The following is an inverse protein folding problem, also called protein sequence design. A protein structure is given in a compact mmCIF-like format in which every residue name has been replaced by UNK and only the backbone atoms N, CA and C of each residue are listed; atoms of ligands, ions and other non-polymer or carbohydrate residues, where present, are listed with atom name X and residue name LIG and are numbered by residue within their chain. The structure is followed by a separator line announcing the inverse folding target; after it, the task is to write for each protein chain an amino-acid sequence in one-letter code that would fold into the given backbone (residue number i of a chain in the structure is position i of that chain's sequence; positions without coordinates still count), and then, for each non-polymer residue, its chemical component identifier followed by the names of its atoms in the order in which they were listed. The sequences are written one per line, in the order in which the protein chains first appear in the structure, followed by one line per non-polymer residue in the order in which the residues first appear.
data_IF_390467458206
#
_entry.id   IF_390467458206
#
_cell.length_a   1.000
_cell.length_b   1.000
_cell.length_c   1.000
_cell.angle_alpha   90.00
_cell.angle_beta   90.00
_cell.angle_gamma   90.00
#
_symmetry.space_group_name_H-M   'P 1'
#
loop_
_entity.id
_entity.type
_entity.pdbx_description
1 polymer ?
#
# COMPACT_ATOMS: atom_id res chain seq x y z
N UNK A 1 30.49 40.88 -41.57
CA UNK A 1 30.51 40.00 -40.10
C UNK A 1 29.04 38.87 -40.42
N UNK A 2 29.67 37.68 -40.75
CA UNK A 2 28.32 36.62 -41.06
C UNK A 2 28.26 36.03 -39.41
N UNK A 3 27.12 36.27 -38.70
CA UNK A 3 27.00 35.09 -37.68
C UNK A 3 26.67 33.75 -38.15
N UNK A 4 27.66 32.48 -37.98
CA UNK A 4 26.82 31.57 -37.98
C UNK A 4 26.48 31.08 -36.66
N UNK A 5 24.60 30.74 -37.40
CA UNK A 5 24.07 29.75 -36.73
C UNK A 5 24.56 28.45 -36.20
N UNK A 6 24.55 28.31 -35.12
CA UNK A 6 25.42 27.02 -34.59
C UNK A 6 23.71 26.38 -34.43
N UNK A 7 24.19 25.43 -35.82
CA UNK A 7 22.66 24.28 -35.91
C UNK A 7 22.89 23.21 -34.59
N UNK A 8 21.99 23.33 -34.31
CA UNK A 8 21.76 21.95 -32.85
C UNK A 8 21.14 20.98 -33.63
N UNK A 9 22.58 19.46 -33.54
CA UNK A 9 22.41 18.86 -34.43
C UNK A 9 21.28 17.70 -33.41
N UNK A 10 20.46 17.78 -34.50
CA UNK A 10 19.15 16.31 -33.83
C UNK A 10 19.51 15.22 -33.68
N UNK A 11 19.49 14.51 -31.99
CA UNK A 11 19.99 13.54 -31.38
C UNK A 11 19.58 12.90 -33.06
N UNK A 12 20.11 11.59 -32.75
CA UNK A 12 19.69 10.25 -34.10
C UNK A 12 18.59 9.54 -33.28
N UNK A 13 17.31 9.40 -34.12
CA UNK A 13 16.40 9.15 -33.98
C UNK A 13 16.13 8.09 -33.14
N UNK A 14 16.99 6.85 -32.79
CA UNK A 14 16.85 6.13 -31.95
C UNK A 14 17.07 6.56 -30.46
N UNK A 15 17.74 7.52 -30.00
CA UNK A 15 18.14 8.32 -29.11
C UNK A 15 16.82 8.87 -27.80
N UNK A 16 15.73 9.58 -29.17
CA UNK A 16 14.68 9.93 -27.94
C UNK A 16 13.79 9.08 -28.42
N UNK A 17 13.82 8.00 -28.65
CA UNK A 17 13.06 7.06 -28.70
C UNK A 17 12.74 6.13 -26.83
N UNK A 18 14.11 6.08 -26.76
CA UNK A 18 14.86 5.29 -25.61
C UNK A 18 14.89 5.90 -24.23
N UNK A 19 15.16 7.91 -24.47
CA UNK A 19 14.49 8.64 -23.89
C UNK A 19 13.28 9.16 -22.88
N UNK A 20 12.04 8.99 -23.77
CA UNK A 20 10.88 8.73 -23.93
C UNK A 20 10.61 7.39 -23.32
N UNK A 21 10.93 6.42 -23.25
CA UNK A 21 10.78 5.21 -23.11
C UNK A 21 11.23 4.91 -21.51
N UNK A 22 12.65 5.75 -21.57
CA UNK A 22 12.70 5.55 -20.19
C UNK A 22 11.95 6.72 -19.15
N UNK A 23 11.75 8.01 -19.57
CA UNK A 23 11.05 8.76 -18.67
C UNK A 23 9.49 8.10 -18.73
N UNK A 24 8.94 7.78 -19.36
CA UNK A 24 7.41 7.02 -19.51
C UNK A 24 7.84 5.77 -18.54
N UNK A 25 8.93 4.60 -18.08
CA UNK A 25 9.40 4.03 -16.90
C UNK A 25 9.19 4.35 -15.94
N UNK A 26 9.77 5.54 -15.56
CA UNK A 26 10.05 6.35 -14.58
C UNK A 26 8.17 6.61 -14.01
N UNK A 27 7.70 7.05 -14.57
CA UNK A 27 6.32 7.80 -14.55
C UNK A 27 5.22 6.53 -14.41
N UNK A 28 5.86 5.39 -14.94
CA UNK A 28 4.93 4.51 -14.28
C UNK A 28 5.21 3.44 -13.23
N UNK A 29 6.75 3.75 -12.62
CA UNK A 29 6.98 3.36 -11.40
C UNK A 29 6.76 3.92 -10.09
N UNK A 30 6.42 5.32 -10.70
CA UNK A 30 5.57 6.56 -9.25
C UNK A 30 4.07 5.60 -9.34
N UNK A 31 3.51 5.31 -10.64
CA UNK A 31 2.23 4.69 -10.34
C UNK A 31 2.23 3.57 -9.40
N UNK A 32 3.14 2.63 -10.25
CA UNK A 32 3.12 1.18 -8.88
C UNK A 32 3.18 1.42 -7.73
N UNK A 33 4.28 2.58 -7.23
CA UNK A 33 4.61 2.95 -5.72
C UNK A 33 3.57 3.24 -5.03
N UNK A 34 2.25 4.56 -6.25
CA UNK A 34 1.28 4.63 -5.35
C UNK A 34 0.64 3.48 -5.47
N UNK A 35 0.14 2.48 -6.23
CA UNK A 35 -0.90 1.36 -6.44
C UNK A 35 -0.70 0.13 -5.25
N UNK A 36 0.69 -0.42 -5.29
CA UNK A 36 1.38 -0.86 -3.93
C UNK A 36 1.26 -0.42 -2.66
N UNK A 37 1.06 0.68 -2.51
CA UNK A 37 1.12 1.77 -1.17
C UNK A 37 -0.42 1.81 -0.97
N UNK A 38 -1.59 1.63 -1.75
CA UNK A 38 -3.01 1.73 -1.58
C UNK A 38 -3.69 2.67 -2.01
N UNK A 39 -3.25 3.40 -2.52
CA UNK A 39 -3.71 4.86 -3.04
C UNK A 39 -4.82 4.55 -4.04
N UNK A 40 -5.68 5.24 -4.00
CA UNK A 40 -6.95 5.23 -5.31
C UNK A 40 -6.80 5.04 -6.42
N UNK A 41 -7.03 4.23 -7.21
CA UNK A 41 -6.76 4.49 -9.06
C UNK A 41 -7.05 5.65 -8.92
N UNK A 42 -8.07 6.21 -9.03
CA UNK A 42 -8.10 7.77 -9.87
C UNK A 42 -7.42 8.52 -9.71
N UNK A 43 -6.56 8.68 -8.20
CA UNK A 43 -5.32 9.32 -7.59
C UNK A 43 -4.18 8.81 -8.62
N UNK A 44 -3.94 7.52 -8.95
CA UNK A 44 -2.81 6.89 -9.47
C UNK A 44 -3.40 7.62 -11.22
N UNK A 45 -4.33 7.34 -11.88
CA UNK A 45 -4.20 8.26 -13.61
C UNK A 45 -4.19 9.51 -12.88
N UNK A 46 -4.50 10.61 -12.48
CA UNK A 46 -4.25 11.72 -12.71
C UNK A 46 -3.19 12.18 -11.99
N UNK A 47 -2.28 11.40 -11.25
CA UNK A 47 -0.75 11.93 -10.89
C UNK A 47 -0.04 11.21 -12.28
N UNK A 48 -0.08 9.93 -12.83
CA UNK A 48 0.62 9.66 -13.98
C UNK A 48 0.05 10.79 -15.32
N UNK A 49 -1.10 11.31 -15.20
CA UNK A 49 -1.83 11.47 -16.61
C UNK A 49 -0.94 13.34 -16.52
N UNK A 50 -0.95 13.58 -15.36
CA UNK A 50 -0.52 15.06 -14.87
C UNK A 50 0.74 15.19 -15.00
N UNK A 51 1.71 13.85 -14.78
CA UNK A 51 3.38 14.21 -14.85
C UNK A 51 3.51 13.99 -16.55
N UNK A 52 2.77 13.12 -17.38
CA UNK A 52 2.53 12.83 -18.68
C UNK A 52 2.43 14.40 -19.64
N UNK A 53 1.43 15.17 -19.13
CA UNK A 53 1.53 16.34 -19.36
C UNK A 53 2.91 17.45 -19.26
N UNK A 54 3.53 17.29 -18.21
CA UNK A 54 4.59 18.31 -17.66
C UNK A 54 5.91 17.60 -18.38
N UNK A 55 6.16 16.20 -18.49
CA UNK A 55 6.93 16.25 -19.46
C UNK A 55 7.48 16.45 -20.77
N UNK A 56 6.04 16.93 -21.48
CA UNK A 56 5.93 17.39 -22.67
C UNK A 56 5.29 16.47 -23.45
N UNK A 57 4.21 15.30 -22.89
CA UNK A 57 3.75 14.10 -24.18
C UNK A 57 2.28 15.11 -24.29
N UNK A 58 1.87 15.10 -25.74
CA UNK A 58 0.69 15.62 -26.08
C UNK A 58 -0.76 14.88 -25.67
N UNK A 59 -0.31 14.00 -25.25
CA UNK A 59 -1.59 12.74 -24.81
C UNK A 59 -1.34 11.80 -23.58
N UNK A 60 -2.32 11.50 -22.83
CA UNK A 60 -1.59 10.24 -21.78
C UNK A 60 -2.92 9.59 -21.45
N UNK A 61 -2.89 8.21 -22.11
CA UNK A 61 -4.39 7.37 -21.53
C UNK A 61 -3.93 6.52 -20.69
N UNK A 62 -4.32 6.77 -19.20
CA UNK A 62 -3.88 5.77 -18.38
C UNK A 62 -5.20 4.80 -17.89
N UNK A 63 -4.83 3.28 -18.31
CA UNK A 63 -5.80 2.51 -17.70
C UNK A 63 -5.18 1.40 -16.26
N UNK A 64 -6.07 1.80 -15.01
CA UNK A 64 -5.51 0.87 -13.78
C UNK A 64 -6.36 0.31 -13.50
N UNK A 65 -5.81 -0.23 -12.86
CA UNK A 65 -6.58 -1.81 -11.79
C UNK A 65 -5.83 -2.60 -10.75
N UNK A 66 -6.45 -3.51 -10.16
CA UNK A 66 -5.93 -3.60 -9.47
C UNK A 66 -4.22 -4.03 -9.22
N UNK A 67 -4.48 -4.84 -9.96
CA UNK A 67 -3.20 -5.94 -10.58
C UNK A 67 -2.30 -4.93 -11.73
N UNK A 68 -2.68 -3.87 -12.86
CA UNK A 68 -2.04 -3.72 -13.51
C UNK A 68 -2.29 -2.38 -13.96
N UNK A 69 -1.35 -1.49 -14.17
CA UNK A 69 -1.84 -0.39 -14.55
C UNK A 69 -0.87 -0.48 -16.41
N UNK A 70 -1.66 0.47 -17.20
CA UNK A 70 -1.70 0.48 -18.33
C UNK A 70 -1.42 2.01 -18.89
N UNK A 71 -0.41 2.30 -19.66
CA UNK A 71 0.07 3.53 -19.95
C UNK A 71 0.14 4.21 -21.37
N UNK A 72 -0.29 4.93 -22.16
CA UNK A 72 -0.31 5.16 -23.53
C UNK A 72 -0.48 6.42 -23.59
N UNK A 73 1.22 6.67 -24.42
CA UNK A 73 1.48 8.08 -24.60
C UNK A 73 1.51 8.96 -25.78
N UNK A 74 0.83 10.03 -26.54
CA UNK A 74 1.79 10.64 -27.70
C UNK A 74 2.58 11.58 -27.24
N UNK A 75 3.72 11.34 -28.26
CA UNK A 75 4.28 12.60 -28.63
C UNK A 75 4.16 13.35 -28.83
N UNK A 76 4.58 14.56 -29.49
CA UNK A 76 3.57 15.89 -29.71
C UNK A 76 4.37 15.49 -31.64
N UNK A 77 5.47 14.79 -31.63
CA UNK A 77 5.69 14.47 -33.40
C UNK A 77 4.59 13.32 -33.54
N UNK A 78 3.43 12.81 -32.86
CA UNK A 78 2.26 11.98 -33.09
C UNK A 78 2.60 10.13 -32.56
N UNK A 79 3.79 10.25 -32.44
CA UNK A 79 4.31 8.46 -32.00
C UNK A 79 3.42 8.35 -30.82
N UNK A 80 3.31 6.89 -30.59
CA UNK A 80 2.49 6.51 -29.73
C UNK A 80 3.53 5.38 -28.83
N UNK A 81 3.69 5.58 -27.69
CA UNK A 81 3.94 4.59 -26.33
C UNK A 81 3.20 4.39 -25.99
N UNK A 82 3.36 2.53 -25.57
CA UNK A 82 2.33 2.51 -24.66
C UNK A 82 3.46 1.02 -23.74
N UNK A 83 2.79 1.42 -22.28
CA UNK A 83 3.80 0.33 -21.06
C UNK A 83 3.10 -0.14 -20.16
N UNK A 84 3.31 -1.08 -19.87
CA UNK A 84 2.14 -1.87 -18.79
C UNK A 84 3.36 -2.27 -17.47
N UNK A 85 2.70 -1.89 -16.52
CA UNK A 85 3.06 -2.54 -14.78
C UNK A 85 2.24 -3.53 -14.26
N UNK A 86 2.51 -4.79 -14.10
CA UNK A 86 1.93 -5.89 -13.28
C UNK A 86 2.18 -5.79 -11.88
N UNK A 87 0.94 -5.60 -11.11
CA UNK A 87 1.16 -5.34 -9.85
C UNK A 87 0.84 -6.31 -8.89
N UNK A 88 1.71 -7.60 -8.57
CA UNK A 88 1.61 -8.93 -7.56
C UNK A 88 1.48 -8.43 -6.40
N UNK A 89 1.25 -7.24 -5.51
CA UNK A 89 1.06 -7.61 -4.52
C UNK A 89 0.73 -6.38 -3.93
N UNK A 90 -0.33 -5.96 -3.23
CA UNK A 90 -0.12 -4.60 -2.87
C UNK A 90 -0.61 -4.55 -1.44
N UNK A 91 -0.13 -3.57 -0.35
CA UNK A 91 0.23 -3.21 1.09
C UNK A 91 -0.69 -1.71 1.37
N UNK A 92 -0.77 -1.31 2.14
CA UNK A 92 -0.95 -0.46 3.08
C UNK A 92 -0.14 0.47 3.50
N UNK A 93 0.70 1.17 3.03
CA UNK A 93 1.57 1.83 3.19
C UNK A 93 1.50 3.73 3.10
N UNK A 94 0.62 4.66 3.75
CA UNK A 94 0.49 5.97 3.90
C UNK A 94 1.48 7.22 3.50
N UNK A 95 2.16 6.32 4.56
CA UNK A 95 3.59 7.39 4.09
C UNK A 95 4.51 7.43 2.92
N UNK A 96 4.54 5.82 2.50
CA UNK A 96 5.13 6.17 0.88
C UNK A 96 3.85 6.75 0.23
N UNK A 97 2.56 6.50 0.15
CA UNK A 97 1.77 7.50 -0.66
C UNK A 97 2.01 8.88 -0.50
N UNK A 98 2.07 9.41 0.74
CA UNK A 98 2.32 11.05 0.82
C UNK A 98 3.90 11.48 0.53
N UNK A 99 4.77 10.03 0.31
CA UNK A 99 6.12 10.64 -0.35
C UNK A 99 6.18 10.54 -1.73
N UNK A 100 5.43 9.93 -2.14
CA UNK A 100 5.11 9.74 -4.07
C UNK A 100 4.36 11.01 -4.08
N UNK A 101 3.09 11.42 -3.51
CA UNK A 101 2.92 12.55 -3.76
C UNK A 101 3.44 13.75 -3.72
N UNK A 102 4.36 14.01 -2.69
CA UNK A 102 5.40 14.99 -2.37
C UNK A 102 6.34 14.96 -3.38
N UNK A 103 7.01 13.96 -4.42
CA UNK A 103 7.67 13.88 -5.52
C UNK A 103 7.41 14.27 -6.32
N UNK A 104 5.52 13.71 -7.01
CA UNK A 104 4.70 14.52 -7.56
C UNK A 104 4.28 15.82 -7.62
N UNK A 105 4.52 16.45 -6.85
CA UNK A 105 4.25 17.99 -6.46
C UNK A 105 5.53 18.22 -6.93
N UNK A 106 6.64 18.02 -6.47
CA UNK A 106 8.45 18.55 -6.43
C UNK A 106 8.67 18.49 -8.46
N UNK A 107 8.07 17.50 -9.22
CA UNK A 107 8.39 16.77 -10.19
C UNK A 107 7.57 18.32 -11.05
N UNK A 108 6.10 18.25 -11.11
CA UNK A 108 5.08 19.48 -11.55
C UNK A 108 5.55 20.60 -11.29
N UNK A 109 6.53 20.82 -10.27
CA UNK A 109 6.93 22.23 -10.14
C UNK A 109 8.26 22.55 -10.76
N UNK A 110 8.80 21.27 -11.16
CA UNK A 110 10.46 21.84 -11.58
C UNK A 110 10.95 20.14 -12.06
N UNK A 111 10.43 19.81 -13.85
CA UNK A 111 11.07 18.86 -13.84
C UNK A 111 12.22 18.27 -14.03
N UNK A 112 12.17 17.18 -13.41
CA UNK A 112 14.20 16.61 -13.59
C UNK A 112 14.42 15.44 -14.44
N UNK A 113 15.66 15.66 -15.09
CA UNK A 113 16.01 14.76 -16.38
C UNK A 113 15.76 13.43 -15.91
N UNK A 114 15.88 12.18 -16.48
CA UNK A 114 15.08 10.86 -16.27
C UNK A 114 16.19 10.16 -15.29
N UNK A 115 17.41 10.25 -15.35
CA UNK A 115 17.96 9.81 -14.20
C UNK A 115 18.36 10.54 -12.96
N UNK A 116 18.14 11.57 -12.51
CA UNK A 116 17.66 12.38 -11.61
C UNK A 116 15.97 11.68 -10.90
N UNK A 117 15.06 11.92 -11.87
CA UNK A 117 13.80 11.26 -11.43
C UNK A 117 14.10 9.93 -11.23
N UNK A 118 14.33 9.24 -11.79
CA UNK A 118 14.60 7.75 -11.38
C UNK A 118 15.38 7.63 -9.78
N UNK A 119 16.23 8.20 -9.57
CA UNK A 119 17.10 8.10 -8.03
C UNK A 119 16.08 8.94 -7.49
N UNK A 120 15.11 9.56 -7.41
CA UNK A 120 13.87 10.39 -6.77
C UNK A 120 12.97 9.24 -6.46
N UNK A 121 12.77 8.67 -7.59
CA UNK A 121 11.97 7.08 -7.07
C UNK A 121 12.36 6.12 -6.56
N UNK A 122 13.42 6.01 -6.65
CA UNK A 122 13.99 4.46 -5.67
C UNK A 122 14.28 5.19 -4.58
N UNK A 123 14.83 6.28 -4.32
CA UNK A 123 14.73 7.07 -2.56
C UNK A 123 13.35 6.69 -1.56
N UNK A 124 12.40 7.10 -2.80
CA UNK A 124 11.04 6.79 -1.86
C UNK A 124 10.43 5.50 -1.68
N UNK A 125 10.67 4.56 -3.02
CA UNK A 125 11.10 2.72 -2.93
C UNK A 125 11.68 2.77 -1.90
N UNK A 126 13.05 2.97 -1.49
CA UNK A 126 13.70 2.31 -0.75
C UNK A 126 13.73 3.25 0.78
N UNK A 127 12.85 4.38 1.12
CA UNK A 127 12.52 4.99 2.00
C UNK A 127 12.75 4.22 3.43
N UNK A 128 13.35 3.94 4.41
CA UNK A 128 13.36 3.56 5.64
C UNK A 128 12.04 3.51 5.96
N UNK A 129 11.14 2.59 6.33
CA UNK A 129 10.13 2.11 7.55
C UNK A 129 10.00 2.38 8.69
N UNK A 130 9.35 2.88 9.55
CA UNK A 130 9.08 2.78 10.86
C UNK A 130 10.15 1.57 11.57
N UNK A 131 10.63 1.68 12.25
CA UNK A 131 11.48 0.81 13.38
C UNK A 131 11.24 -0.14 13.85
N UNK A 132 10.79 -0.99 13.69
CA UNK A 132 10.28 -2.57 14.51
C UNK A 132 9.93 -1.97 15.77
N UNK A 133 10.60 -2.02 16.61
CA UNK A 133 10.24 -1.37 17.97
C UNK A 133 9.09 -0.34 18.18
N UNK A 134 9.43 0.72 16.99
CA UNK A 134 8.37 1.46 17.24
C UNK A 134 6.59 0.91 16.21
N UNK A 135 6.88 0.02 15.95
CA UNK A 135 5.54 -0.63 15.11
C UNK A 135 5.32 -1.27 16.27
N UNK A 136 6.04 -2.21 16.82
CA UNK A 136 6.11 -2.85 18.15
C UNK A 136 5.02 -2.43 18.97
N UNK A 137 5.37 -1.05 19.60
CA UNK A 137 5.15 -0.03 20.80
C UNK A 137 3.28 0.55 20.41
N UNK A 138 3.55 0.65 18.50
CA UNK A 138 2.28 1.70 18.31
C UNK A 138 0.90 -0.05 18.04
N UNK A 139 1.40 -1.30 18.21
CA UNK A 139 0.80 -2.20 17.86
C UNK A 139 0.07 -3.03 19.70
N UNK A 140 0.60 -2.35 20.75
CA UNK A 140 0.58 -2.81 21.91
C UNK A 140 -0.29 -1.51 22.22
N UNK A 141 -0.17 -0.10 21.84
CA UNK A 141 -0.93 1.15 22.45
C UNK A 141 -2.38 1.25 21.59
N UNK A 142 -2.39 0.55 20.06
CA UNK A 142 -3.63 0.22 19.40
C UNK A 142 -4.11 -0.25 20.16
N UNK A 143 -4.04 -1.95 20.27
CA UNK A 143 -4.87 -3.16 21.11
C UNK A 143 -5.12 -2.71 22.42
N UNK A 144 -4.75 -1.44 23.13
CA UNK A 144 -4.93 -1.80 24.58
C UNK A 144 -6.10 -0.46 24.40
N UNK A 145 -6.05 0.54 23.20
CA UNK A 145 -7.16 1.42 23.24
C UNK A 145 -7.99 0.87 22.87
N UNK A 146 -8.05 0.11 21.55
CA UNK A 146 -9.43 -0.72 21.47
C UNK A 146 -10.01 -1.51 22.44
N UNK A 147 -9.12 -2.12 23.38
CA UNK A 147 -9.62 -2.72 23.97
C UNK A 147 -10.35 -2.02 25.25
N UNK A 148 -10.08 -0.81 25.85
CA UNK A 148 -10.93 0.04 26.50
C UNK A 148 -11.86 1.18 25.82
N UNK A 149 -12.39 1.12 24.50
CA UNK A 149 -12.60 1.90 23.92
C UNK A 149 -14.41 1.12 23.70
N UNK A 150 -14.11 -0.19 23.33
CA UNK A 150 -15.48 -1.39 23.71
C UNK A 150 -15.43 -1.63 24.95
N UNK A 151 -15.08 -1.46 26.00
CA UNK A 151 -15.54 -1.39 27.06
C UNK A 151 -14.53 -2.51 28.06
N UNK A 152 -14.00 -2.91 27.88
CA UNK A 152 -12.45 -3.35 28.51
C UNK A 152 -12.43 -2.82 29.56
N UNK A 153 -11.88 -3.55 30.78
CA UNK A 153 -10.77 -2.78 31.54
C UNK A 153 -9.44 -2.57 31.91
N UNK A 154 -9.09 -1.67 33.03
CA UNK A 154 -7.24 -1.77 32.71
C UNK A 154 -6.70 -2.63 32.84
N UNK A 155 -6.99 -3.75 33.27
CA UNK A 155 -6.51 -5.32 33.37
C UNK A 155 -6.31 -5.98 31.56
N UNK A 156 -7.48 -5.98 31.16
CA UNK A 156 -7.66 -6.38 29.66
C UNK A 156 -6.76 -4.89 28.85
N UNK A 157 -6.60 -4.03 29.10
CA UNK A 157 -5.87 -3.09 28.24
C UNK A 157 -4.73 -3.03 28.29
N UNK A 158 -4.23 -3.98 29.83
CA UNK A 158 -3.15 -4.09 29.50
C UNK A 158 -2.55 -5.64 29.18
N UNK A 159 -3.18 -6.59 29.03
CA UNK A 159 -3.24 -7.83 28.17
C UNK A 159 -3.45 -7.72 26.78
N UNK A 160 -3.88 -6.69 26.44
CA UNK A 160 -4.46 -6.18 25.02
C UNK A 160 -3.28 -5.66 24.36
N UNK A 161 -2.44 -5.13 25.34
CA UNK A 161 -0.80 -4.37 24.64
C UNK A 161 -0.39 -5.59 25.24
N UNK A 162 0.11 -6.25 25.69
CA UNK A 162 0.96 -7.74 25.38
C UNK A 162 0.61 -8.48 24.34
N UNK A 163 -0.79 -8.87 24.18
CA UNK A 163 -1.50 -9.47 23.17
C UNK A 163 -1.00 -8.91 21.56
N UNK A 164 -0.97 -7.67 21.37
CA UNK A 164 -0.57 -7.06 20.52
C UNK A 164 0.54 -7.11 19.93
N UNK A 165 1.46 -7.03 21.22
CA UNK A 165 2.84 -6.98 20.59
C UNK A 165 3.35 -8.32 20.46
N UNK A 166 2.66 -9.11 20.77
CA UNK A 166 2.98 -10.59 19.93
C UNK A 166 2.18 -11.01 19.20
N UNK A 167 0.74 -10.38 18.70
CA UNK A 167 0.40 -10.53 17.29
C UNK A 167 1.52 -9.73 16.32
N UNK A 168 2.44 -8.86 16.65
CA UNK A 168 3.16 -8.15 15.67
C UNK A 168 4.43 -9.11 15.19
N UNK A 169 4.99 -9.74 16.94
CA UNK A 169 5.28 -10.65 16.19
C UNK A 169 5.25 -12.40 15.47
N UNK A 170 4.19 -12.46 15.44
CA UNK A 170 3.23 -13.20 15.11
C UNK A 170 2.84 -12.68 13.29
N UNK A 171 2.48 -11.58 13.05
CA UNK A 171 2.95 -11.45 11.73
C UNK A 171 4.48 -11.47 11.04
N UNK A 172 5.34 -10.52 11.80
CA UNK A 172 6.74 -10.93 11.48
C UNK A 172 7.17 -12.05 11.10
N UNK A 173 7.18 -13.01 11.92
CA UNK A 173 7.28 -14.67 11.62
C UNK A 173 6.44 -14.73 10.56
N UNK A 174 5.51 -14.93 10.45
CA UNK A 174 4.25 -15.22 9.11
C UNK A 174 5.45 -14.04 7.74
N UNK A 175 5.44 -13.68 8.19
CA UNK A 175 6.25 -12.57 6.66
C UNK A 175 7.42 -13.25 6.11
N UNK A 176 8.18 -14.05 7.64
CA UNK A 176 9.44 -14.81 7.04
C UNK A 176 9.68 -16.22 6.35
N UNK A 177 8.59 -16.64 6.76
CA UNK A 177 8.31 -17.85 6.32
C UNK A 177 7.08 -17.37 4.80
N UNK A 178 7.19 -16.60 3.97
CA UNK A 178 6.84 -15.97 2.82
C UNK A 178 5.47 -16.50 2.36
N UNK A 179 4.29 -16.64 3.41
CA UNK A 179 2.93 -16.85 3.09
C UNK A 179 2.68 -15.92 2.54
N UNK A 180 1.20 -16.86 1.82
CA UNK A 180 0.45 -15.63 1.12
C UNK A 180 -0.35 -15.13 2.41
N UNK A 181 -0.77 -13.59 2.04
CA UNK A 181 -1.61 -12.08 2.68
C UNK A 181 -2.55 -13.04 3.58
N UNK A 182 -3.03 -13.80 2.78
CA UNK A 182 -4.55 -14.54 3.42
C UNK A 182 -4.10 -15.26 4.52
N UNK A 183 -3.28 -16.71 4.22
CA UNK A 183 -2.60 -17.46 5.49
C UNK A 183 -2.02 -16.95 6.31
N UNK A 184 -1.57 -15.88 6.27
CA UNK A 184 -1.03 -15.13 6.93
C UNK A 184 -2.03 -14.19 7.87
N UNK A 185 -2.63 -13.84 7.51
CA UNK A 185 -3.82 -12.98 8.69
C UNK A 185 -4.42 -14.00 9.47
N UNK A 186 -4.94 -15.36 9.27
CA UNK A 186 -5.39 -16.40 9.56
C UNK A 186 -4.62 -17.12 10.31
N UNK A 187 -3.48 -17.24 10.17
CA UNK A 187 -2.39 -17.61 11.28
C UNK A 187 -1.90 -16.53 12.44
N UNK A 188 -1.66 -15.27 11.45
CA UNK A 188 -1.90 -14.18 13.13
C UNK A 188 -2.75 -14.30 13.83
N UNK A 189 -3.81 -14.16 13.12
CA UNK A 189 -5.25 -14.19 13.99
C UNK A 189 -5.26 -15.34 15.30
N UNK A 190 -5.07 -16.33 14.60
CA UNK A 190 -5.27 -17.36 15.00
C UNK A 190 -4.03 -17.99 16.63
N UNK A 191 -3.18 -17.03 16.15
CA UNK A 191 -1.62 -17.25 17.41
C UNK A 191 -1.97 -16.22 18.27
N UNK A 192 -2.90 -14.94 17.65
CA UNK A 192 -3.23 -14.10 18.77
C UNK A 192 -4.14 -14.04 19.66
N UNK A 193 -5.32 -14.99 18.99
CA UNK A 193 -6.57 -16.01 20.06
C UNK A 193 -6.26 -16.64 20.96
N UNK A 194 -5.32 -17.18 20.46
CA UNK A 194 -4.30 -18.37 21.56
C UNK A 194 -4.07 -17.95 22.62
N UNK A 195 -2.83 -17.05 22.26
CA UNK A 195 -2.05 -15.68 23.04
C UNK A 195 -2.77 -15.36 24.30
N UNK A 196 -4.12 -14.75 23.81
CA UNK A 196 -5.49 -13.98 24.51
C UNK A 196 -5.90 -14.98 25.61
N UNK A 197 -6.67 -16.41 24.94
CA UNK A 197 -6.51 -17.10 25.91
C UNK A 197 -6.36 -17.96 27.07
N UNK A 198 -4.85 -17.96 26.61
CA UNK A 198 -3.75 -18.46 27.87
C UNK A 198 -3.77 -17.03 28.62
N UNK A 199 -3.20 -15.95 28.52
CA UNK A 199 -3.13 -14.76 29.40
C UNK A 199 -4.46 -14.81 30.35
N UNK A 200 -5.27 -14.83 29.80
CA UNK A 200 -6.82 -14.84 30.67
C UNK A 200 -7.02 -15.82 31.79
N UNK A 201 -6.57 -17.45 30.64
CA UNK A 201 -6.35 -18.41 32.01
C UNK A 201 -5.62 -18.15 32.93
N UNK A 202 -4.56 -17.76 32.67
CA UNK A 202 -3.67 -16.96 33.91
C UNK A 202 -3.98 -15.76 34.78
N UNK A 203 -5.55 -15.52 34.38
CA UNK A 203 -5.93 -14.34 35.06
C UNK A 203 -5.42 -12.74 34.97
N UNK A 204 -4.45 -13.00 34.09
CA UNK A 204 -4.06 -11.66 33.73
C UNK A 204 -4.93 -10.42 32.54
N UNK A 205 -6.28 -11.04 32.34
CA UNK A 205 -7.43 -10.72 31.83
C UNK A 205 -8.90 -10.86 32.40
N UNK A 206 -9.66 -10.07 32.30
CA UNK A 206 -11.49 -10.38 32.85
C UNK A 206 -12.00 -10.93 31.70
N UNK A 207 -11.91 -10.05 30.39
CA UNK A 207 -12.80 -9.94 29.38
C UNK A 207 -12.41 -10.51 27.82
N UNK A 208 -12.03 -11.75 27.45
CA UNK A 208 -11.00 -12.30 26.76
C UNK A 208 -11.76 -11.18 25.31
N UNK A 209 -13.14 -11.18 25.12
CA UNK A 209 -14.16 -10.81 23.91
C UNK A 209 -13.75 -9.37 24.19
N UNK A 210 -13.16 -8.51 24.76
CA UNK A 210 -12.62 -7.11 24.99
C UNK A 210 -11.31 -6.82 24.15
N UNK A 211 -10.23 -7.90 24.78
CA UNK A 211 -9.04 -8.26 24.26
C UNK A 211 -8.79 -8.54 22.78
N UNK A 212 -9.36 -9.35 22.60
CA UNK A 212 -9.89 -9.71 21.03
C UNK A 212 -10.23 -8.41 20.02
N UNK A 213 -10.73 -7.80 20.79
CA UNK A 213 -11.39 -6.46 19.39
C UNK A 213 -10.09 -6.27 20.01
N UNK A 214 -9.86 -5.92 20.26
CA UNK A 214 -8.28 -4.81 20.29
C UNK A 214 -7.69 -5.23 19.71
N UNK A 215 -7.14 -6.66 19.62
CA UNK A 215 -6.27 -6.74 18.40
C UNK A 215 -6.92 -7.32 17.15
N UNK A 216 -8.02 -7.46 16.84
CA UNK A 216 -8.95 -7.87 15.47
C UNK A 216 -8.59 -6.23 14.93
N UNK A 217 -8.99 -5.18 15.28
CA UNK A 217 -8.91 -3.85 14.96
C UNK A 217 -7.15 -3.44 14.58
N UNK A 218 -6.29 -4.03 14.83
CA UNK A 218 -5.23 -4.10 13.97
C UNK A 218 -5.10 -5.25 12.59
N UNK A 219 -5.86 -6.00 12.47
CA UNK A 219 -5.69 -6.93 11.41
C UNK A 219 -6.96 -6.23 10.42
N UNK A 220 -7.79 -5.38 10.43
CA UNK A 220 -9.20 -5.59 9.59
C UNK A 220 -9.14 -4.68 8.74
N UNK A 221 -9.20 -4.90 7.29
CA UNK A 221 -8.57 -3.93 6.28
C UNK A 221 -9.64 -2.57 6.29
N UNK A 222 -9.69 -2.00 6.92
CA UNK A 222 -10.37 -0.67 7.04
C UNK A 222 -10.31 -0.22 6.17
N UNK A 223 -9.07 0.36 5.88
CA UNK A 223 -8.26 1.40 4.60
C UNK A 223 -8.76 0.49 3.49
N UNK A 224 -8.31 -0.99 2.95
CA UNK A 224 -8.34 -0.99 1.74
C UNK A 224 -10.07 -1.85 1.09
N UNK A 225 -11.04 -1.68 2.40
CA UNK A 225 -12.38 -1.58 2.35
C UNK A 225 -12.90 0.10 1.97
N UNK A 226 -12.10 0.79 2.66
CA UNK A 226 -12.78 2.03 2.18
C UNK A 226 -12.68 3.05 0.30
N UNK A 227 -11.33 2.24 0.66
CA UNK A 227 -10.72 2.91 -0.85
C UNK A 227 -11.32 2.50 -2.02
N UNK A 228 -11.64 0.65 -1.58
CA UNK A 228 -12.49 -0.27 -2.81
C UNK A 228 -13.53 0.27 -2.87
N UNK A 229 -14.89 0.77 -1.44
CA UNK A 229 -16.02 1.70 -1.93
C UNK A 229 -15.72 2.85 -2.58
N UNK A 230 -14.72 3.60 -2.19
CA UNK A 230 -14.32 4.87 -3.07
C UNK A 230 -14.21 4.78 -4.90
N UNK A 231 -13.46 3.59 -4.97
CA UNK A 231 -13.22 3.82 -6.19
C UNK A 231 -14.43 3.17 -7.70
N UNK A 232 -15.38 2.19 -6.30
CA UNK A 232 -16.79 1.76 -7.06
C UNK A 232 -17.23 3.09 -7.35
N UNK A 233 -17.41 3.99 -6.14
CA UNK A 233 -18.52 5.32 -6.25
C UNK A 233 -17.89 6.49 -7.48
N UNK A 234 -16.46 6.46 -7.52
CA UNK A 234 -15.66 7.21 -8.40
C UNK A 234 -15.39 6.66 -10.03
N UNK A 235 -16.49 5.16 -9.98
CA UNK A 235 -17.28 4.82 -11.31
C UNK A 235 -15.41 3.68 -11.62
N UNK A 236 -14.87 3.56 -11.00
CA UNK A 236 -14.02 2.50 -11.22
C UNK A 236 -14.48 1.22 -10.67
N UNK A 237 -15.56 0.93 -10.85
CA UNK A 237 -16.37 -0.58 -10.23
C UNK A 237 -15.61 -1.93 -10.32
N UNK A 238 -15.11 -1.97 -11.41
CA UNK A 238 -13.95 -3.13 -11.42
C UNK A 238 -12.77 -2.94 -10.88
N UNK A 239 -11.93 -2.01 -10.51
CA UNK A 239 -10.92 -2.19 -9.50
C UNK A 239 -11.28 -2.05 -8.54
N UNK A 240 -12.69 -1.32 -7.51
CA UNK A 240 -13.33 -1.47 -6.38
C UNK A 240 -13.73 -2.73 -6.06
N UNK A 241 -14.53 -3.45 -7.14
CA UNK A 241 -14.83 -4.85 -6.96
C UNK A 241 -13.68 -6.12 -6.54
N UNK A 242 -12.28 -5.78 -7.25
CA UNK A 242 -11.39 -6.67 -6.82
C UNK A 242 -11.25 -6.76 -5.36
N UNK A 243 -10.53 -4.85 -5.56
CA UNK A 243 -9.87 -4.84 -3.73
C UNK A 243 -11.27 -4.83 -2.72
N UNK A 244 -12.65 -4.93 -3.18
CA UNK A 244 -12.96 -4.88 -2.27
C UNK A 244 -13.40 -6.50 -1.66
N UNK A 245 -13.54 -7.69 -2.67
CA UNK A 245 -13.24 -8.90 -2.67
C UNK A 245 -12.15 -9.72 -1.71
N UNK A 246 -10.72 -8.84 -2.16
CA UNK A 246 -9.91 -8.87 -2.06
C UNK A 246 -9.59 -8.74 -0.25
N UNK A 247 -9.85 -7.76 0.21
CA UNK A 247 -10.49 -6.98 1.73
C UNK A 247 -11.69 -7.98 2.22
N UNK A 248 -12.40 -8.53 1.73
CA UNK A 248 -13.38 -9.23 2.78
C UNK A 248 -12.86 -10.74 2.85
N UNK A 249 -12.06 -11.26 1.50
CA UNK A 249 -11.16 -12.68 1.50
C UNK A 249 -10.48 -12.40 3.10
N UNK A 250 -9.50 -11.39 3.23
CA UNK A 250 -8.80 -11.24 4.16
C UNK A 250 -9.41 -11.27 5.60
N UNK A 251 -10.89 -10.28 5.54
CA UNK A 251 -11.31 -10.28 6.79
C UNK A 251 -12.37 -11.77 7.55
N UNK A 252 -12.57 -12.73 6.32
CA UNK A 252 -12.82 -13.60 6.56
C UNK A 252 -11.64 -14.87 7.33
N UNK A 253 -10.89 -14.83 6.77
CA UNK A 253 -9.55 -14.99 7.06
C UNK A 253 -9.40 -15.10 8.39
N UNK A 254 -9.27 -13.77 9.12
CA UNK A 254 -9.17 -13.44 10.40
C UNK A 254 -10.17 -14.13 11.64
N UNK A 255 -11.37 -13.83 10.88
CA UNK A 255 -12.56 -14.41 11.55
C UNK A 255 -12.37 -16.66 11.88
N UNK A 256 -11.80 -16.54 10.68
CA UNK A 256 -11.87 -17.91 11.33
C UNK A 256 -10.37 -18.32 11.96
N UNK A 257 -9.45 -17.99 11.71
CA UNK A 257 -7.90 -17.71 12.61
C UNK A 257 -8.47 -17.28 14.24
N UNK A 258 -9.28 -16.34 14.69
CA UNK A 258 -9.82 -16.04 15.93
C UNK A 258 -10.84 -17.15 16.41
N UNK A 259 -11.86 -17.89 15.36
CA UNK A 259 -13.10 -18.22 15.64
C UNK A 259 -12.62 -20.25 16.00
N UNK A 260 -11.59 -20.40 15.32
CA UNK A 260 -11.12 -21.66 15.07
C UNK A 260 -10.28 -21.80 16.78
N UNK A 261 -10.00 -20.95 17.84
CA UNK A 261 -9.25 -20.91 18.84
C UNK A 261 -10.41 -20.91 19.52
N UNK A 262 -11.17 -19.44 19.36
CA UNK A 262 -12.35 -19.64 20.38
C UNK A 262 -13.46 -21.08 20.86
N UNK A 263 -13.54 -21.69 19.69
CA UNK A 263 -14.56 -22.56 19.55
C UNK A 263 -13.47 -23.93 20.73
N UNK A 264 -12.55 -24.14 20.47
CA UNK A 264 -11.97 -25.16 20.69
C UNK A 264 -11.50 -24.57 22.23
N UNK A 265 -11.36 -23.86 22.74
CA UNK A 265 -11.07 -23.15 24.21
C UNK A 265 -11.60 -22.70 25.14
N UNK A 266 -13.07 -22.15 24.43
CA UNK A 266 -14.11 -21.74 25.08
C UNK A 266 -15.54 -22.32 25.50
N UNK A 267 -15.07 -23.45 24.93
CA UNK A 267 -16.26 -24.74 25.34
C UNK A 267 -15.97 -25.48 26.27
#
# INVERSE_FOLDING_TARGET
GKRMAQGQAAAPPGAAETQDGALLACILDMGELLLTSGAEVMRVEDTLTRLCMVYGFAQADVFTITSSIVLTVRTPEGRALTQTRRIRARDTDLGRVERVNALSRRLCAGPLPPEKFRQAVEEVRNAPAYPDAAQCAMYAVISAAFSVFFGGTLRDAATAAVSGMLLFGALRFCQRLRLNGILQSMLASALAALAVMLMVGFGLGQNPDKIIIGNIMLLIPGIALTTSLRDMINGDTISGLLGLSEAVLKALAIAIGFAAVLMRMGG
#
